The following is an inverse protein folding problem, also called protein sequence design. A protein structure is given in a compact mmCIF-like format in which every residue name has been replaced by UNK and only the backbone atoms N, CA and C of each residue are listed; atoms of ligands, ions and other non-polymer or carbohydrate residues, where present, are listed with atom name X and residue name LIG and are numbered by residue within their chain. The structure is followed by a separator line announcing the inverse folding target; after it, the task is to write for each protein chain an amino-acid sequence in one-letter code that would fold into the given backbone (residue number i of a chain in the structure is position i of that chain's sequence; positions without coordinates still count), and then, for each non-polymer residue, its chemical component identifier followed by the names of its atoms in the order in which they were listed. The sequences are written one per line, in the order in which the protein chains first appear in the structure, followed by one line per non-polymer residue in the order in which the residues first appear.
data_IF_017349309150
#
_entry.id   IF_017349309150
#
_cell.length_a   1.000
_cell.length_b   1.000
_cell.length_c   1.000
_cell.angle_alpha   90.00
_cell.angle_beta   90.00
_cell.angle_gamma   90.00
#
_symmetry.space_group_name_H-M   'P 1'
#
loop_
_entity.id
_entity.type
_entity.pdbx_description
1 polymer ?
#
# COMPACT_ATOMS: atom_id res chain seq x y z
N UNK A 1 4.98 10.50 10.55
CA UNK A 1 4.67 9.40 9.68
C UNK A 1 5.90 8.85 9.09
N UNK A 2 6.97 8.77 9.34
CA UNK A 2 8.30 8.07 7.88
C UNK A 2 7.33 7.15 7.01
N UNK A 3 7.98 7.43 5.78
CA UNK A 3 7.06 6.69 4.55
C UNK A 3 8.46 5.88 4.80
N UNK A 4 8.26 4.61 3.82
CA UNK A 4 8.81 3.42 3.94
C UNK A 4 10.33 4.06 2.77
N UNK A 5 11.23 3.54 2.80
CA UNK A 5 12.65 3.88 1.84
C UNK A 5 13.27 2.63 1.26
N UNK A 6 13.68 2.45 0.07
CA UNK A 6 13.90 1.26 -0.56
C UNK A 6 15.41 0.73 0.35
N UNK A 7 16.38 1.54 0.76
CA UNK A 7 17.69 1.34 0.70
C UNK A 7 17.73 0.57 2.50
N UNK A 8 16.57 1.41 3.46
CA UNK A 8 16.68 1.29 4.57
C UNK A 8 15.29 0.20 5.22
N UNK A 9 14.33 -0.04 4.63
CA UNK A 9 13.78 -1.03 4.54
C UNK A 9 13.24 -2.49 3.61
N UNK A 10 13.92 -2.60 2.45
CA UNK A 10 14.31 -3.18 1.89
C UNK A 10 12.88 -2.86 0.82
N UNK A 11 11.87 -1.31 0.76
CA UNK A 11 10.65 -1.76 -0.38
C UNK A 11 10.93 -0.10 0.03
N UNK A 12 10.07 0.60 -1.06
CA UNK A 12 9.39 1.65 -1.04
C UNK A 12 7.96 1.90 -1.99
N UNK A 13 7.15 2.85 -1.59
CA UNK A 13 5.93 2.92 -2.44
C UNK A 13 5.96 4.18 -3.68
N UNK A 14 5.70 3.45 -4.83
CA UNK A 14 5.55 4.31 -5.90
C UNK A 14 4.43 5.74 -6.10
N UNK A 15 4.88 6.96 -6.62
CA UNK A 15 3.64 7.82 -6.53
C UNK A 15 3.34 7.54 -7.38
N UNK A 16 1.92 7.30 -7.60
CA UNK A 16 0.35 7.53 -8.67
C UNK A 16 0.33 8.87 -9.55
N UNK A 17 0.53 9.84 -8.16
CA UNK A 17 0.13 10.92 -8.83
C UNK A 17 1.86 11.06 -9.63
N UNK A 18 3.08 10.87 -9.71
CA UNK A 18 4.12 11.16 -10.69
C UNK A 18 3.36 10.04 -11.75
N UNK A 19 3.37 8.95 -11.83
CA UNK A 19 3.08 8.19 -12.78
C UNK A 19 1.94 8.64 -13.84
N UNK A 20 0.87 9.00 -13.33
CA UNK A 20 -0.73 9.94 -14.15
C UNK A 20 -0.12 11.33 -14.62
N UNK A 21 0.91 12.02 -13.87
CA UNK A 21 1.44 12.92 -14.68
C UNK A 21 2.47 13.26 -16.14
N UNK A 22 2.98 11.97 -15.76
CA UNK A 22 4.15 11.43 -16.95
C UNK A 22 2.89 11.23 -18.12
N UNK A 23 2.10 10.02 -17.65
CA UNK A 23 1.09 9.77 -18.94
C UNK A 23 -0.54 9.34 -18.61
N UNK A 24 -0.95 10.71 -18.43
CA UNK A 24 -2.59 10.33 -18.09
C UNK A 24 -3.27 9.88 -18.73
N UNK A 25 -2.91 9.79 -20.66
CA UNK A 25 -3.79 8.72 -20.93
C UNK A 25 -3.49 7.40 -21.16
N UNK A 26 -2.26 6.66 -20.09
CA UNK A 26 -2.47 5.56 -20.35
C UNK A 26 -2.42 4.89 -18.54
N UNK A 27 -2.14 5.77 -17.90
CA UNK A 27 -2.30 5.74 -16.59
C UNK A 27 -3.64 6.67 -15.79
N UNK A 28 -4.58 6.01 -16.01
CA UNK A 28 -5.58 6.55 -15.05
C UNK A 28 -5.45 6.72 -14.25
N UNK A 29 -5.84 7.44 -12.39
CA UNK A 29 -5.73 6.71 -11.13
C UNK A 29 -7.10 7.52 -10.86
N UNK A 30 -7.64 7.34 -9.47
CA UNK A 30 -9.15 7.77 -8.99
C UNK A 30 -8.72 9.32 -8.65
N UNK A 31 -9.60 10.02 -8.40
CA UNK A 31 -9.47 11.33 -8.38
C UNK A 31 -9.21 11.88 -7.27
N UNK A 32 -8.74 13.14 -6.56
CA UNK A 32 -8.05 13.41 -5.55
C UNK A 32 -9.10 13.29 -4.16
N UNK A 33 -10.25 13.52 -4.40
CA UNK A 33 -11.71 13.44 -3.41
C UNK A 33 -11.75 11.63 -3.09
N UNK A 34 -11.81 10.71 -3.99
CA UNK A 34 -11.59 9.33 -4.12
C UNK A 34 -10.45 8.97 -3.17
N UNK A 35 -9.42 9.56 -3.32
CA UNK A 35 -8.12 8.64 -2.45
C UNK A 35 -7.88 9.26 -1.23
N UNK A 36 -8.25 10.57 -1.27
CA UNK A 36 -8.33 11.47 0.36
C UNK A 36 -9.59 11.16 1.42
N UNK A 37 -10.44 10.22 0.94
CA UNK A 37 -11.78 9.86 1.45
C UNK A 37 -11.79 8.49 2.22
N UNK A 38 -10.74 7.93 1.73
CA UNK A 38 -10.83 5.97 2.31
C UNK A 38 -10.95 5.81 3.74
N UNK A 39 -11.78 4.61 4.04
CA UNK A 39 -12.23 4.46 5.52
C UNK A 39 -11.84 3.21 5.79
N UNK A 40 -11.90 2.66 7.30
CA UNK A 40 -11.49 1.50 7.45
C UNK A 40 -12.12 0.34 6.77
N UNK A 41 -11.11 -0.23 6.34
CA UNK A 41 -12.37 -1.40 5.74
C UNK A 41 -12.21 -1.15 3.99
N UNK A 42 -12.14 -0.15 3.40
CA UNK A 42 -11.57 0.49 1.99
C UNK A 42 -10.18 -0.18 1.73
N UNK A 43 -10.46 -0.93 0.45
CA UNK A 43 -9.42 -1.29 -0.26
C UNK A 43 -8.77 -0.59 -1.15
N UNK A 44 -7.57 -0.01 -1.24
CA UNK A 44 -6.63 0.73 -1.84
C UNK A 44 -5.26 -0.29 -2.87
N UNK A 45 -5.29 -0.03 -4.07
CA UNK A 45 -4.06 -0.72 -4.92
C UNK A 45 -2.75 0.20 -5.14
N UNK A 46 -2.06 -0.28 -4.17
CA UNK A 46 -0.37 0.48 -4.35
C UNK A 46 0.20 -0.48 -5.40
N UNK A 47 1.62 0.81 -6.04
CA UNK A 47 2.62 0.29 -6.23
C UNK A 47 3.73 0.15 -5.47
N UNK A 48 4.62 -1.17 -5.62
CA UNK A 48 5.59 -1.15 -4.42
C UNK A 48 6.85 -1.25 -5.26
N UNK A 49 7.41 -0.75 -4.74
CA UNK A 49 8.98 -0.80 -5.56
C UNK A 49 9.87 -1.89 -4.26
N UNK A 50 10.86 -3.10 -4.94
CA UNK A 50 10.78 -3.95 -3.59
C UNK A 50 12.54 -4.36 -4.15
N UNK A 51 13.20 -4.11 -3.18
CA UNK A 51 14.27 -4.57 -3.68
C UNK A 51 14.73 -6.01 -3.13
N UNK A 52 15.62 -6.42 -4.34
CA UNK A 52 15.85 -7.63 -4.15
C UNK A 52 17.40 -8.14 -3.84
N UNK A 53 17.82 -8.77 -3.09
CA UNK A 53 19.55 -8.99 -3.17
C UNK A 53 20.79 -9.53 -4.57
N UNK A 54 19.73 -10.26 -5.25
CA UNK A 54 20.12 -10.64 -6.61
C UNK A 54 19.71 -9.84 -7.84
N UNK A 55 18.86 -8.48 -8.08
CA UNK A 55 19.26 -7.57 -9.32
C UNK A 55 19.63 -6.32 -8.29
N UNK A 56 19.98 -5.45 -9.68
CA UNK A 56 20.73 -4.16 -9.44
C UNK A 56 19.15 -2.97 -9.60
N UNK A 57 17.75 -4.06 -10.05
CA UNK A 57 16.85 -2.94 -10.20
C UNK A 57 15.78 -3.54 -9.37
N UNK A 58 15.10 -2.48 -8.34
CA UNK A 58 13.64 -3.02 -7.52
C UNK A 58 12.95 -3.57 -8.60
N UNK A 59 12.10 -4.95 -8.21
CA UNK A 59 11.02 -5.85 -8.45
C UNK A 59 9.80 -4.61 -8.39
N UNK A 60 8.99 -4.25 -9.31
CA UNK A 60 7.35 -3.48 -8.99
C UNK A 60 6.67 -4.13 -9.23
N UNK A 61 5.52 -4.17 -7.72
CA UNK A 61 4.06 -5.20 -8.00
C UNK A 61 3.40 -4.66 -7.71
N UNK A 62 2.24 -4.79 -8.23
CA UNK A 62 0.66 -3.70 -7.53
C UNK A 62 -0.61 -4.65 -6.64
N UNK A 63 -0.01 -3.80 -5.31
CA UNK A 63 -0.91 -4.79 -4.52
C UNK A 63 -2.12 -4.15 -3.99
N UNK A 64 -3.17 -5.05 -3.32
CA UNK A 64 -3.90 -4.17 -2.47
C UNK A 64 -3.56 -4.28 -0.99
N UNK A 65 -4.11 -3.29 -0.33
CA UNK A 65 -4.00 -2.70 0.98
C UNK A 65 -5.55 -2.41 1.48
N UNK A 66 -6.12 -3.20 2.68
CA UNK A 66 -7.28 -2.95 3.17
C UNK A 66 -6.89 -2.07 4.19
N UNK A 67 -7.64 -0.27 4.15
CA UNK A 67 -7.32 0.69 5.02
C UNK A 67 -7.73 0.53 6.77
N UNK A 68 -6.86 0.75 7.21
CA UNK A 68 -6.93 0.15 8.71
C UNK A 68 -6.98 1.60 9.63
N UNK A 69 -6.81 2.39 9.33
CA UNK A 69 -6.46 3.70 9.78
C UNK A 69 -6.56 5.12 9.21
N UNK A 70 -6.84 6.04 9.09
CA UNK A 70 -6.74 7.54 8.55
C UNK A 70 -6.36 8.26 9.20
N UNK A 71 -4.81 8.75 9.34
CA UNK A 71 -4.54 9.52 10.50
C UNK A 71 -3.62 10.77 9.35
N UNK A 72 -3.99 11.93 10.00
CA UNK A 72 -3.47 13.35 9.22
C UNK A 72 -2.83 13.60 8.10
N UNK A 73 -4.26 12.97 7.51
CA UNK A 73 -4.12 13.08 5.55
C UNK A 73 -3.52 11.99 5.33
N UNK A 74 -2.76 10.58 6.27
CA UNK A 74 -2.74 9.48 5.54
C UNK A 74 -3.13 8.68 5.97
N UNK A 75 -3.14 7.23 5.62
CA UNK A 75 -3.62 5.96 5.85
C UNK A 75 -2.35 4.95 6.55
N UNK A 76 -2.76 4.01 7.51
CA UNK A 76 -2.53 3.05 7.47
C UNK A 76 -3.31 1.81 6.90
N UNK A 77 -2.49 0.91 6.30
CA UNK A 77 -3.35 -0.39 5.73
C UNK A 77 -2.61 -1.63 5.68
N UNK A 78 -3.47 -2.76 5.82
CA UNK A 78 -2.98 -3.58 5.98
C UNK A 78 -2.75 -4.97 4.55
N UNK A 79 -1.82 -5.27 4.13
CA UNK A 79 -1.58 -5.77 3.19
C UNK A 79 -2.67 -7.07 3.36
N UNK A 80 -3.48 -7.31 1.92
CA UNK A 80 -4.65 -8.28 1.67
C UNK A 80 -3.41 -8.91 0.40
N UNK A 81 -2.46 -9.68 0.25
CA UNK A 81 -1.85 -10.13 -0.66
C UNK A 81 -1.78 -11.86 0.18
N UNK A 82 -2.48 -13.07 -0.18
CA UNK A 82 -2.00 -13.88 0.22
C UNK A 82 -1.09 -14.52 -0.70
N UNK A 83 0.36 -14.58 -0.42
CA UNK A 83 1.39 -15.15 -1.15
C UNK A 83 1.15 -16.69 -1.53
N UNK A 84 1.06 -16.99 -2.61
CA UNK A 84 1.54 -18.01 -3.64
C UNK A 84 2.72 -18.38 -3.86
N UNK A 85 3.39 -18.02 -2.58
CA UNK A 85 5.01 -18.82 -3.23
C UNK A 85 5.81 -19.31 -1.08
N UNK A 86 6.33 -20.50 -1.43
CA UNK A 86 6.90 -21.21 -0.36
C UNK A 86 8.23 -20.14 0.80
N UNK A 87 8.53 -19.46 -0.13
CA UNK A 87 9.78 -18.49 0.56
C UNK A 87 9.73 -17.21 0.82
N UNK A 88 8.51 -16.58 0.99
CA UNK A 88 9.02 -15.08 1.64
C UNK A 88 8.26 -14.48 3.17
N UNK A 89 9.07 -15.29 4.15
CA UNK A 89 8.89 -15.35 5.48
C UNK A 89 8.54 -13.85 6.10
N UNK A 90 9.02 -12.83 5.82
CA UNK A 90 8.72 -11.55 5.92
C UNK A 90 7.84 -10.36 5.65
N UNK A 91 7.16 -10.46 4.82
CA UNK A 91 6.69 -9.15 4.70
C UNK A 91 5.12 -9.30 4.38
N UNK A 92 4.23 -10.41 3.43
CA UNK A 92 3.46 -10.29 2.85
C UNK A 92 1.73 -9.81 3.27
N UNK A 93 1.14 -10.75 4.32
CA UNK A 93 0.40 -10.86 4.87
C UNK A 93 -0.02 -10.35 6.76
N UNK A 94 -1.07 -9.34 6.60
CA UNK A 94 -1.09 -8.60 7.62
C UNK A 94 0.27 -7.90 8.66
N UNK A 95 0.84 -7.51 6.95
CA UNK A 95 2.09 -6.01 7.85
C UNK A 95 1.25 -5.05 7.58
N UNK A 96 1.38 -3.83 7.96
CA UNK A 96 0.58 -2.66 8.24
C UNK A 96 1.82 -1.73 7.63
N UNK A 97 1.44 -0.92 6.35
CA UNK A 97 1.93 -0.24 5.31
C UNK A 97 1.04 1.18 5.67
N UNK A 98 2.55 1.98 5.36
CA UNK A 98 2.33 3.44 5.60
C UNK A 98 1.92 3.68 4.02
N UNK A 99 0.99 4.45 3.85
CA UNK A 99 0.56 5.51 2.87
C UNK A 99 -0.19 6.88 2.60
N UNK A 100 0.11 7.92 1.61
CA UNK A 100 -0.50 9.09 1.49
C UNK A 100 -1.88 9.09 0.26
N UNK A 101 -2.57 9.75 0.17
CA UNK A 101 -3.47 9.53 -1.16
C UNK A 101 -2.76 9.85 -2.73
N UNK A 102 -1.27 9.89 -3.10
CA UNK A 102 -0.30 10.34 -3.78
C UNK A 102 -0.48 8.99 -4.40
N UNK A 103 -0.22 7.84 -3.38
CA UNK A 103 0.22 6.40 -4.00
C UNK A 103 -0.44 5.40 -3.93
N UNK A 104 -1.75 5.91 -4.48
CA UNK A 104 -2.96 5.03 -4.69
C UNK A 104 -3.32 4.93 -5.93
N UNK A 105 -3.67 3.88 -7.12
CA UNK A 105 -3.95 3.80 -8.15
C UNK A 105 -5.32 3.23 -8.63
N UNK A 106 -5.88 3.13 -7.27
CA UNK A 106 -6.83 2.58 -7.42
C UNK A 106 -7.89 1.65 -6.26
N UNK A 107 -9.16 2.50 -6.20
CA UNK A 107 -10.02 2.13 -4.77
C UNK A 107 -10.96 1.00 -4.89
N UNK A 108 -11.40 0.53 -4.01
CA UNK A 108 -12.70 -0.20 -3.44
C UNK A 108 -12.71 0.17 -2.99
N UNK A 109 -14.79 0.19 -2.61
CA UNK A 109 -15.54 0.12 -1.43
C UNK A 109 -15.43 -1.50 -0.39
N UNK A 110 -15.32 -1.20 0.99
CA UNK A 110 -15.39 -2.53 1.77
C UNK A 110 -16.38 -2.76 2.00
N UNK A 111 -16.41 -4.24 2.77
CA UNK A 111 -17.45 -5.09 3.08
C UNK A 111 -17.13 -5.49 4.41
N UNK A 112 -17.77 -6.18 5.06
CA UNK A 112 -17.83 -6.76 6.29
C UNK A 112 -17.24 -7.32 6.56
N UNK A 113 -16.04 -8.16 5.36
CA UNK A 113 -15.19 -9.07 6.07
C UNK A 113 -13.85 -8.48 6.18
N UNK A 114 -13.81 -6.87 5.04
CA UNK A 114 -12.71 -6.30 4.91
C UNK A 114 -12.83 -5.37 6.40
N UNK A 115 -13.68 -4.68 6.71
CA UNK A 115 -14.06 -4.34 8.04
C UNK A 115 -13.10 -5.44 8.91
N UNK A 116 -13.45 -6.36 9.30
CA UNK A 116 -13.37 -7.13 10.64
C UNK A 116 -12.00 -7.17 10.15
N UNK A 117 -11.42 -7.66 8.87
CA UNK A 117 -9.94 -7.81 8.89
C UNK A 117 -9.44 -6.44 9.04
N UNK A 118 -9.63 -5.31 8.81
CA UNK A 118 -8.79 -4.36 9.28
C UNK A 118 -8.63 -3.91 10.64
N UNK A 119 -9.94 -4.15 11.46
CA UNK A 119 -9.66 -4.21 12.68
C UNK A 119 -8.63 -5.12 13.61
N UNK A 120 -8.04 -6.01 12.93
CA UNK A 120 -7.23 -7.24 13.60
C UNK A 120 -6.03 -6.25 13.85
N UNK A 121 -5.30 -6.38 14.17
CA UNK A 121 -3.86 -6.44 15.08
C UNK A 121 -2.64 -6.81 14.09
N UNK A 122 -2.14 -6.26 13.03
CA UNK A 122 -0.84 -6.69 12.89
C UNK A 122 -0.35 -7.15 12.84
N UNK A 123 0.62 -8.59 11.95
CA UNK A 123 1.49 -9.11 12.56
C UNK A 123 2.82 -8.34 12.41
N UNK A 124 2.92 -6.91 11.39
CA UNK A 124 4.44 -6.37 11.97
C UNK A 124 3.39 -4.58 12.02
N UNK A 125 3.49 -3.95 12.65
CA UNK A 125 3.40 -2.82 13.00
C UNK A 125 4.54 -2.06 12.33
N UNK A 126 4.24 -0.84 11.70
CA UNK A 126 4.98 0.13 11.02
C UNK A 126 5.47 1.20 12.17
N UNK A 127 6.55 1.73 12.23
CA UNK A 127 7.34 2.88 13.20
C UNK A 127 6.58 3.65 13.09
N UNK A 128 5.61 4.90 14.94
CA UNK A 128 4.94 5.82 14.55
C UNK A 128 5.96 7.00 14.93
N UNK A 129 6.80 6.55 15.04
CA UNK A 129 7.82 8.01 15.55
C UNK A 129 8.17 9.07 14.72
#
# INVERSE_FOLDING_TARGET
MRVPDLDEDGWCLASAADYHALDAETFEIPDERARASLKPGDFAKLIFLIAVEEDDEPITDRMWVVVREAADGSYFGLLDNEPDIDENDAFWLGTEVPFGPEHVIEVQAGNAESRDYAARAPLKIWPRD
#
